data_IF_787960677373
#
_entry.id   IF_787960677373
#
_cell.length_a   1.000
_cell.length_b   1.000
_cell.length_c   1.000
_cell.angle_alpha   90.00
_cell.angle_beta   90.00
_cell.angle_gamma   90.00
#
_symmetry.space_group_name_H-M   'P 1'
#
loop_
_entity.id
_entity.type
_entity.pdbx_description
1 polymer ?
#
# COMPACT_ATOMS: atom_id res chain seq x y z
N UNK A 1 -15.39 12.49 7.38
CA UNK A 1 -15.05 11.53 7.45
C UNK A 1 -14.02 11.67 8.70
N UNK A 2 -14.66 10.74 9.78
CA UNK A 2 -14.20 10.89 11.05
C UNK A 2 -12.54 10.19 11.01
N UNK A 3 -11.48 10.73 11.48
CA UNK A 3 -10.45 9.53 11.52
C UNK A 3 -10.04 8.41 12.34
N UNK A 4 -10.36 7.29 11.74
CA UNK A 4 -10.05 6.21 12.47
C UNK A 4 -9.34 5.78 12.99
N UNK A 5 -8.09 6.18 13.51
CA UNK A 5 -7.05 6.21 13.58
C UNK A 5 -5.59 5.24 12.78
N UNK A 6 -6.13 4.92 11.34
CA UNK A 6 -5.74 3.67 10.35
C UNK A 6 -4.86 4.77 9.60
N UNK A 7 -3.52 4.01 9.67
CA UNK A 7 -2.11 4.56 9.00
C UNK A 7 -2.15 4.13 7.55
N UNK A 8 -2.25 4.51 6.54
CA UNK A 8 -2.18 4.27 4.88
C UNK A 8 -0.73 3.35 4.98
N UNK A 9 -0.75 1.93 4.63
CA UNK A 9 0.30 1.18 4.77
C UNK A 9 0.54 0.69 3.58
N UNK A 10 -0.16 1.69 2.20
CA UNK A 10 0.21 2.02 1.19
C UNK A 10 1.27 2.92 0.81
N UNK A 11 2.28 2.68 -0.13
CA UNK A 11 2.61 3.59 -0.26
C UNK A 11 2.17 5.08 -1.47
N UNK A 12 2.20 6.25 -1.40
CA UNK A 12 1.59 7.11 -2.88
C UNK A 12 2.56 7.06 -3.65
N UNK A 13 1.85 7.76 -5.21
CA UNK A 13 2.79 7.29 -6.11
C UNK A 13 3.79 8.82 -6.36
N UNK A 14 4.97 8.44 -6.86
CA UNK A 14 5.82 9.73 -6.81
C UNK A 14 5.15 11.12 -6.92
N UNK A 15 4.18 11.56 -8.19
CA UNK A 15 3.67 12.34 -8.44
C UNK A 15 2.35 12.84 -7.32
N UNK A 16 2.46 12.45 -5.77
CA UNK A 16 1.25 12.36 -5.00
C UNK A 16 1.61 13.52 -4.22
N UNK A 17 0.56 14.53 -4.37
CA UNK A 17 0.68 15.78 -3.33
C UNK A 17 0.14 15.73 -2.47
N UNK A 18 0.44 16.55 -1.15
CA UNK A 18 -0.33 16.64 0.19
C UNK A 18 -1.60 16.84 -0.19
N UNK A 19 -2.38 16.28 0.68
CA UNK A 19 -3.75 16.92 1.39
C UNK A 19 -3.72 17.46 2.43
N UNK A 20 -5.16 18.34 2.88
CA UNK A 20 -5.76 18.87 3.79
C UNK A 20 -4.47 18.57 4.98
N UNK A 21 -4.11 19.44 6.25
CA UNK A 21 -3.51 18.53 7.25
C UNK A 21 -4.15 18.35 8.24
N UNK A 22 -2.76 17.39 9.23
CA UNK A 22 -3.23 16.46 10.09
C UNK A 22 -3.88 15.06 9.25
N UNK A 23 -3.57 14.94 8.06
CA UNK A 23 -3.54 13.59 7.53
C UNK A 23 -2.60 12.59 7.35
N UNK A 24 -2.70 11.06 7.79
CA UNK A 24 -1.19 10.53 7.97
C UNK A 24 -0.82 10.33 6.48
N UNK A 25 -1.38 10.08 5.77
CA UNK A 25 -0.60 10.05 3.71
C UNK A 25 0.32 11.34 3.83
N UNK A 26 -0.08 12.48 4.69
CA UNK A 26 0.97 13.63 4.66
C UNK A 26 2.72 12.78 4.68
N UNK A 27 2.57 12.07 5.84
CA UNK A 27 4.03 11.65 6.54
C UNK A 27 4.68 11.31 5.53
N UNK A 28 3.81 9.96 4.88
CA UNK A 28 4.31 9.29 3.70
C UNK A 28 4.90 9.94 2.11
N UNK A 29 3.90 10.88 2.25
CA UNK A 29 4.44 11.81 1.18
C UNK A 29 5.33 12.65 1.57
N UNK A 30 5.88 13.45 2.11
CA UNK A 30 7.19 14.08 2.89
C UNK A 30 7.96 13.16 2.48
N UNK A 31 8.06 11.69 3.38
CA UNK A 31 9.27 10.37 2.98
C UNK A 31 9.56 10.45 1.89
N UNK A 32 8.59 10.32 0.95
CA UNK A 32 8.74 10.57 -0.88
C UNK A 32 9.48 11.02 -1.33
N UNK A 33 8.97 12.58 -1.24
CA UNK A 33 9.94 13.44 -1.64
C UNK A 33 11.22 14.13 -1.18
N UNK A 34 11.65 13.30 0.42
CA UNK A 34 12.95 13.31 0.78
C UNK A 34 13.37 11.98 0.37
N UNK A 35 13.11 11.22 -0.66
CA UNK A 35 13.76 10.04 -0.85
C UNK A 35 14.48 8.79 0.18
N UNK A 36 13.47 9.41 1.01
CA UNK A 36 13.59 7.97 2.61
C UNK A 36 12.73 6.74 2.39
N UNK A 37 12.62 6.56 1.35
CA UNK A 37 11.35 5.34 1.11
C UNK A 37 11.55 4.24 1.41
N UNK A 38 13.11 3.92 1.39
CA UNK A 38 13.60 2.46 1.83
C UNK A 38 13.22 2.71 3.86
N UNK A 39 13.69 3.41 4.49
CA UNK A 39 13.74 3.67 5.93
C UNK A 39 11.94 3.58 6.11
N UNK A 40 11.17 4.49 5.28
CA UNK A 40 9.36 4.08 6.08
C UNK A 40 8.97 2.70 5.30
N UNK A 41 9.54 1.89 4.37
CA UNK A 41 9.04 0.80 4.11
C UNK A 41 9.65 -0.03 5.47
N UNK A 42 10.76 0.11 5.84
CA UNK A 42 11.06 -1.01 7.11
C UNK A 42 10.59 -0.85 8.24
N UNK A 43 10.54 0.67 8.45
CA UNK A 43 9.41 1.07 9.88
C UNK A 43 8.00 0.86 9.60
N UNK A 44 7.75 0.69 8.75
CA UNK A 44 6.06 0.53 8.74
C UNK A 44 6.32 -1.10 7.57
N UNK A 45 6.47 -1.94 8.08
CA UNK A 45 7.00 -3.38 8.00
C UNK A 45 6.13 -4.00 6.74
N UNK A 46 6.72 -2.55 5.30
CA UNK A 46 6.01 -3.32 4.22
C UNK A 46 6.27 -4.21 3.70
N UNK A 47 7.04 -5.02 4.13
CA UNK A 47 7.63 -6.52 3.84
C UNK A 47 6.24 -7.16 4.08
N UNK A 48 5.71 -7.08 4.74
CA UNK A 48 4.57 -8.19 5.39
C UNK A 48 3.32 -7.97 4.02
N UNK A 49 3.11 -6.95 4.07
CA UNK A 49 2.18 -6.70 2.80
C UNK A 49 2.80 -7.36 1.59
N UNK A 50 4.29 -7.34 1.29
CA UNK A 50 4.10 -6.94 -0.31
C UNK A 50 4.06 -8.83 0.29
N UNK A 51 4.33 -9.53 0.77
CA UNK A 51 4.37 -10.85 0.93
C UNK A 51 2.82 -11.88 0.69
N UNK A 52 2.04 -10.82 1.62
CA UNK A 52 0.47 -10.66 1.77
C UNK A 52 -0.01 -10.68 0.02
N UNK A 53 0.07 -9.48 -0.76
CA UNK A 53 0.03 -9.45 -2.61
C UNK A 53 0.49 -10.27 -2.81
N UNK A 54 1.48 -10.73 -3.13
CA UNK A 54 2.07 -11.83 -3.79
C UNK A 54 1.35 -13.23 -3.37
N UNK A 55 1.41 -13.90 -2.36
CA UNK A 55 0.37 -14.87 -1.90
C UNK A 55 -0.91 -14.84 -2.35
N UNK A 56 -1.35 -13.57 -1.98
CA UNK A 56 -3.00 -13.73 -3.25
C UNK A 56 -2.81 -13.29 -4.52
N UNK A 57 -1.76 -12.73 -4.95
CA UNK A 57 -1.57 -12.53 -6.91
C UNK A 57 -1.55 -14.47 -7.17
N UNK A 58 -0.71 -14.90 -6.21
CA UNK A 58 -0.43 -16.31 -7.25
C UNK A 58 -1.72 -17.34 -6.68
N UNK A 59 -2.56 -17.06 -5.63
CA UNK A 59 -3.99 -17.82 -5.21
C UNK A 59 -4.93 -17.08 -6.69
N UNK A 60 -4.53 -16.17 -7.15
CA UNK A 60 -5.98 -15.74 -7.90
C UNK A 60 -5.49 -16.47 -9.12
N UNK A 61 -4.09 -16.57 -9.35
CA UNK A 61 -3.60 -16.96 -10.86
C UNK A 61 -3.86 -18.78 -10.83
N UNK A 62 -3.82 -18.86 -9.89
CA UNK A 62 -4.20 -20.44 -9.54
C UNK A 62 -5.56 -21.38 -9.75
N UNK A 63 -6.61 -20.34 -9.09
CA UNK A 63 -7.80 -20.56 -8.83
C UNK A 63 -8.91 -19.97 -9.67
N UNK A 64 -8.44 -19.02 -10.46
CA UNK A 64 -9.48 -18.19 -11.19
C UNK A 64 -9.40 -19.04 -12.64
N UNK A 65 -8.48 -19.35 -13.11
CA UNK A 65 -8.72 -20.41 -14.43
C UNK A 65 -9.73 -21.03 -14.06
N UNK A 66 -9.58 -21.76 -12.71
CA UNK A 66 -10.85 -23.10 -12.83
C UNK A 66 -11.55 -22.51 -12.08
N UNK A 67 -12.38 -21.31 -11.91
CA UNK A 67 -13.47 -20.78 -11.74
C UNK A 67 -14.01 -19.65 -12.92
N UNK A 68 -13.64 -19.87 -14.12
CA UNK A 68 -14.26 -19.28 -15.42
C UNK A 68 -15.22 -20.42 -15.60
N UNK A 69 -16.65 -19.53 -15.74
CA UNK A 69 -17.86 -19.86 -16.44
C UNK A 69 -17.96 -20.43 -16.94
N UNK A 70 -17.81 -21.84 -17.21
CA UNK A 70 -17.76 -22.52 -18.41
C UNK A 70 -19.35 -22.80 -18.98
N UNK A 71 -19.32 -21.89 -19.68
CA UNK A 71 -21.17 -21.19 -20.70
C UNK A 71 -21.64 -23.07 -21.19
#
# INVERSE_FOLDING_TARGET
MKNKGITPSILPRSNAGYWEEGKPRNQVVKALKEHKQAEWKKDWDYHKCSLSEIAMFCYKQLLIPKLTFRN
#
